data_IF_571061731009
#
_entry.id   IF_571061731009
#
_cell.length_a   1.000
_cell.length_b   1.000
_cell.length_c   1.000
_cell.angle_alpha   90.00
_cell.angle_beta   90.00
_cell.angle_gamma   90.00
#
_symmetry.space_group_name_H-M   'P 1'
#
loop_
_entity.id
_entity.type
_entity.pdbx_description
1 polymer ?
#
# COMPACT_ATOMS: atom_id res chain seq x y z
N UNK A 1 47.13 0.36 4.10
CA UNK A 1 45.74 1.01 4.38
C UNK A 1 45.17 1.90 3.26
N UNK A 2 45.68 3.07 3.35
CA UNK A 2 44.77 4.24 2.28
C UNK A 2 44.15 3.53 1.30
N UNK A 3 44.90 2.64 0.29
CA UNK A 3 44.64 2.21 -0.95
C UNK A 3 43.67 1.09 -0.60
N UNK A 4 43.37 -0.04 0.24
CA UNK A 4 42.72 -0.68 0.64
C UNK A 4 40.87 0.13 1.13
N UNK A 5 40.90 1.07 2.13
CA UNK A 5 39.90 2.34 2.59
C UNK A 5 39.66 2.50 1.07
N UNK A 6 40.48 3.18 0.29
CA UNK A 6 40.29 3.65 -0.91
C UNK A 6 38.85 2.87 -2.25
N UNK A 7 39.90 1.55 -2.04
CA UNK A 7 39.02 0.10 -2.83
C UNK A 7 37.60 0.54 -2.45
N UNK A 8 37.67 0.31 -0.83
CA UNK A 8 35.91 -0.55 -0.20
C UNK A 8 35.07 0.94 -0.38
N UNK A 9 35.70 2.09 -0.22
CA UNK A 9 34.95 3.31 -0.41
C UNK A 9 34.10 3.47 -1.81
N UNK A 10 35.08 2.49 -2.71
CA UNK A 10 34.44 2.80 -4.24
C UNK A 10 33.63 1.90 -4.13
N UNK A 11 33.20 0.56 -3.94
CA UNK A 11 32.61 -0.48 -3.89
C UNK A 11 31.10 -0.12 -3.06
N UNK A 12 31.59 0.29 -2.19
CA UNK A 12 30.12 0.87 -1.39
C UNK A 12 29.44 2.36 -2.15
N UNK A 13 30.67 3.34 -3.17
CA UNK A 13 29.41 3.67 -3.62
C UNK A 13 28.82 2.99 -4.61
N UNK A 14 29.42 2.10 -5.62
CA UNK A 14 29.24 1.49 -6.67
C UNK A 14 27.95 0.54 -5.91
N UNK A 15 27.60 -0.11 -4.98
CA UNK A 15 26.72 -0.73 -4.63
C UNK A 15 25.36 0.52 -4.01
N UNK A 16 25.82 1.40 -3.16
CA UNK A 16 24.86 2.18 -3.20
C UNK A 16 23.94 2.90 -4.38
N UNK A 17 24.71 3.03 -5.47
CA UNK A 17 24.40 3.93 -6.60
C UNK A 17 23.34 2.70 -7.40
N UNK A 18 23.91 1.35 -7.56
CA UNK A 18 22.80 0.21 -7.89
C UNK A 18 21.60 -0.03 -7.44
N UNK A 19 21.80 0.00 -5.63
CA UNK A 19 20.55 0.19 -5.04
C UNK A 19 19.34 0.91 -5.28
N UNK A 20 20.00 2.44 -5.49
CA UNK A 20 19.22 3.59 -5.69
C UNK A 20 18.54 3.12 -7.11
N UNK A 21 19.63 2.75 -8.13
CA UNK A 21 18.40 2.91 -9.71
C UNK A 21 17.55 1.71 -9.43
N UNK A 22 17.91 0.61 -8.33
CA UNK A 22 16.74 -0.42 -8.21
C UNK A 22 15.63 0.23 -7.75
N UNK A 23 16.08 0.56 -6.50
CA UNK A 23 14.71 1.16 -5.70
C UNK A 23 13.66 2.67 -7.00
N UNK A 24 14.72 3.17 -7.22
CA UNK A 24 13.69 4.25 -8.54
C UNK A 24 12.68 3.04 -9.46
N UNK A 25 13.56 2.33 -10.30
CA UNK A 25 13.20 1.09 -11.14
C UNK A 25 11.86 0.99 -10.62
N UNK A 26 11.70 0.02 -9.77
CA UNK A 26 10.90 -0.72 -8.95
C UNK A 26 9.79 0.01 -7.98
N UNK A 27 10.15 1.17 -7.62
CA UNK A 27 9.00 2.01 -7.59
C UNK A 27 8.12 2.59 -8.31
N UNK A 28 8.92 2.66 -9.60
CA UNK A 28 7.96 2.98 -10.93
C UNK A 28 7.52 2.18 -11.60
N UNK A 29 7.53 0.79 -11.46
CA UNK A 29 6.96 -0.05 -12.14
C UNK A 29 5.97 -0.21 -11.20
N UNK A 30 5.74 -0.24 -9.87
CA UNK A 30 4.79 -0.35 -9.17
C UNK A 30 3.46 0.97 -9.15
N UNK A 31 3.98 2.03 -9.71
CA UNK A 31 3.36 3.37 -9.76
C UNK A 31 2.18 3.40 -10.85
N UNK A 32 2.69 2.88 -12.07
CA UNK A 32 2.67 2.64 -13.20
C UNK A 32 1.73 1.30 -13.63
N UNK A 33 2.29 -0.01 -13.55
CA UNK A 33 1.76 -0.99 -14.38
C UNK A 33 1.63 -1.86 -13.28
N UNK A 34 1.14 -1.86 -11.78
CA UNK A 34 0.50 -2.42 -10.67
C UNK A 34 -1.49 -2.49 -10.85
N UNK A 35 -1.64 -3.39 -11.39
CA UNK A 35 -3.10 -3.09 -11.59
C UNK A 35 -4.27 -4.07 -10.69
N UNK A 36 -2.55 -5.28 -10.08
CA UNK A 36 -3.53 -6.24 -9.14
C UNK A 36 -3.79 -6.41 -7.72
N UNK A 37 -3.09 -5.25 -7.26
CA UNK A 37 -2.52 -4.62 -5.73
C UNK A 37 -4.07 -4.01 -5.59
N UNK A 38 -4.74 -4.07 -4.63
CA UNK A 38 -5.70 -3.88 -3.43
C UNK A 38 -5.36 -2.18 -3.06
N UNK A 39 -4.28 -1.75 -2.82
CA UNK A 39 -3.72 -0.32 -2.58
C UNK A 39 -3.66 0.65 -3.82
N UNK A 40 -3.27 0.26 -5.07
CA UNK A 40 -3.21 0.55 -5.89
C UNK A 40 -4.67 0.54 -6.99
N UNK A 41 -5.27 -0.23 -6.77
CA UNK A 41 -6.67 0.04 -7.00
C UNK A 41 -7.73 1.01 -6.51
N UNK A 42 -7.33 1.45 -4.88
CA UNK A 42 -7.86 2.58 -3.96
C UNK A 42 -7.37 3.91 -4.15
N UNK A 43 -5.86 3.82 -4.88
CA UNK A 43 -5.01 4.85 -5.29
C UNK A 43 -5.61 5.13 -6.72
N UNK A 44 -5.93 4.53 -7.86
CA UNK A 44 -6.80 4.80 -8.84
C UNK A 44 -7.83 5.76 -8.52
N UNK A 45 -8.67 5.46 -7.35
CA UNK A 45 -9.79 6.24 -7.24
C UNK A 45 -9.90 7.93 -6.61
N UNK A 46 -8.42 8.56 -6.92
CA UNK A 46 -8.39 10.07 -6.80
C UNK A 46 -9.19 10.53 -7.77
N UNK A 47 -9.67 11.38 -6.85
CA UNK A 47 -10.40 12.72 -6.98
C UNK A 47 -12.38 11.99 -7.83
N UNK A 48 -12.73 10.59 -6.94
CA UNK A 48 -13.53 10.32 -7.48
C UNK A 48 -14.78 10.33 -6.50
N UNK A 49 -16.02 10.64 -6.63
CA UNK A 49 -17.05 10.27 -5.88
C UNK A 49 -18.23 9.26 -6.38
N UNK A 50 -18.55 8.38 -5.19
CA UNK A 50 -19.34 7.18 -5.11
C UNK A 50 -20.52 7.58 -4.38
N UNK A 51 -21.81 6.87 -4.88
CA UNK A 51 -22.95 7.44 -3.75
C UNK A 51 -23.12 6.06 -2.65
N UNK A 52 -22.07 4.63 -2.62
CA UNK A 52 -21.56 3.61 -1.70
C UNK A 52 -20.69 3.25 -1.76
N UNK A 53 -19.72 3.44 -0.44
CA UNK A 53 -18.13 2.84 -0.33
C UNK A 53 -18.17 2.02 1.15
N UNK A 54 -17.85 0.57 0.88
CA UNK A 54 -17.55 -0.24 1.88
C UNK A 54 -15.97 -0.55 1.87
N UNK A 55 -16.40 -0.61 3.50
CA UNK A 55 -14.50 -0.99 3.96
C UNK A 55 -14.83 -1.99 5.05
N UNK A 56 -13.68 -3.00 4.50
CA UNK A 56 -14.30 -4.15 5.66
C UNK A 56 -12.89 -4.92 5.30
N UNK A 57 -12.65 -6.13 5.93
CA UNK A 57 -12.18 -7.87 5.63
C UNK A 57 -12.19 -8.18 4.55
N UNK A 58 -11.83 -9.53 4.62
CA UNK A 58 -12.13 -10.62 4.04
C UNK A 58 -13.79 -10.97 3.41
N UNK A 59 -14.65 -10.44 4.22
CA UNK A 59 -16.00 -10.79 4.01
C UNK A 59 -16.52 -9.43 3.01
N UNK A 60 -15.99 -8.42 3.07
CA UNK A 60 -16.11 -7.28 2.54
C UNK A 60 -15.61 -7.93 0.72
N UNK A 61 -14.38 -7.71 0.92
CA UNK A 61 -13.58 -8.22 -0.26
C UNK A 61 -15.02 -9.48 -1.13
N UNK A 62 -15.10 -10.21 -0.61
CA UNK A 62 -15.53 -11.41 -1.17
C UNK A 62 -17.14 -11.24 -1.18
N UNK A 63 -17.75 -10.89 -0.39
CA UNK A 63 -19.11 -10.82 -0.82
C UNK A 63 -20.37 -9.49 -0.32
N UNK A 64 -19.18 -8.59 -0.89
CA UNK A 64 -19.91 -7.35 -1.54
C UNK A 64 -19.60 -7.26 -3.03
N UNK A 65 -20.66 -7.40 -3.62
CA UNK A 65 -20.33 -6.84 -5.29
C UNK A 65 -21.04 -5.61 -5.73
N UNK A 66 -20.01 -4.67 -6.12
CA UNK A 66 -21.15 -3.71 -6.03
C UNK A 66 -21.69 -3.61 -7.64
N UNK A 67 -21.42 -4.26 -8.45
CA UNK A 67 -22.29 -4.74 -9.98
C UNK A 67 -23.73 -4.85 -9.69
N UNK A 68 -23.65 -5.74 -8.74
CA UNK A 68 -25.24 -6.63 -8.12
C UNK A 68 -25.74 -5.06 -7.60
N UNK A 69 -25.14 -4.38 -6.65
CA UNK A 69 -25.93 -3.32 -5.77
C UNK A 69 -26.15 -1.92 -6.45
N UNK A 70 -25.26 -1.60 -7.48
CA UNK A 70 -25.67 -0.84 -8.87
C UNK A 70 -26.40 -0.95 -9.66
N UNK A 71 -26.02 -2.35 -10.03
CA UNK A 71 -27.61 -2.76 -11.10
C UNK A 71 -29.16 -2.62 -10.49
N UNK A 72 -29.11 -3.06 -8.76
CA UNK A 72 -30.52 -3.50 -8.41
C UNK A 72 -30.88 -1.65 -7.58
N UNK A 73 -29.87 -0.80 -7.03
CA UNK A 73 -30.28 0.20 -6.64
C UNK A 73 -29.84 1.65 -6.99
N UNK A 74 -29.41 1.55 -8.46
CA UNK A 74 -29.64 2.36 -9.52
C UNK A 74 -28.18 3.40 -9.00
N UNK A 75 -26.73 3.25 -8.29
CA UNK A 75 -26.43 3.80 -7.47
C UNK A 75 -25.03 3.17 -8.23
N UNK A 76 -23.61 3.86 -7.91
CA UNK A 76 -22.64 3.93 -7.76
C UNK A 76 -21.72 3.55 -6.37
N UNK A 77 -21.36 2.25 -6.69
CA UNK A 77 -20.70 1.56 -5.32
C UNK A 77 -19.37 1.73 -5.66
N UNK A 78 -18.56 1.39 -4.55
CA UNK A 78 -17.13 0.49 -4.67
C UNK A 78 -16.85 -0.16 -2.83
N UNK A 79 -15.86 -1.42 -3.67
CA UNK A 79 -15.53 -1.97 -2.45
C UNK A 79 -13.96 -1.39 -2.53
N UNK A 80 -13.76 -1.15 -1.06
CA UNK A 80 -12.30 -0.94 -0.79
C UNK A 80 -12.09 -2.21 0.33
N UNK A 81 -12.99 -2.90 0.49
CA UNK A 81 -12.11 -4.29 1.54
C UNK A 81 -10.76 -4.87 1.43
N UNK A 82 -10.21 -5.11 2.34
CA UNK A 82 -8.74 -5.67 2.50
C UNK A 82 -8.81 -6.35 3.15
N UNK A 83 -8.32 -7.79 2.78
CA UNK A 83 -8.15 -9.47 3.11
C UNK A 83 -7.58 -8.95 4.46
N UNK A 84 -8.01 -9.67 5.83
CA UNK A 84 -7.54 -9.61 7.16
C UNK A 84 -7.25 -8.01 7.52
N UNK A 85 -7.71 -7.03 6.98
CA UNK A 85 -8.10 -5.35 7.49
C UNK A 85 -8.56 -5.41 9.01
N UNK A 86 -7.76 -4.96 9.56
CA UNK A 86 -7.81 -4.45 11.16
C UNK A 86 -8.47 -3.02 11.47
N UNK A 87 -8.73 -2.59 12.74
CA UNK A 87 -9.11 -0.94 12.96
C UNK A 87 -7.84 -0.27 12.37
N UNK A 88 -6.66 -0.66 12.45
CA UNK A 88 -5.67 0.49 11.97
C UNK A 88 -5.48 0.49 10.73
N UNK A 89 -5.72 -0.63 9.81
CA UNK A 89 -5.51 -0.36 8.27
C UNK A 89 -7.56 0.54 7.97
N UNK A 90 -8.55 0.17 8.61
CA UNK A 90 -9.35 0.85 7.58
C UNK A 90 -9.52 2.22 8.27
N UNK A 91 -8.89 2.47 9.34
CA UNK A 91 -8.54 4.41 9.93
C UNK A 91 -7.39 4.52 8.47
N UNK A 92 -6.22 4.08 8.65
CA UNK A 92 -5.17 4.47 7.39
C UNK A 92 -5.84 4.47 6.22
N UNK A 93 -7.09 3.53 5.62
CA UNK A 93 -7.67 4.21 4.20
C UNK A 93 -8.74 4.97 4.62
N UNK A 94 -9.54 5.29 5.28
CA UNK A 94 -10.32 6.45 5.71
C UNK A 94 -9.32 8.09 5.70
N UNK A 95 -8.37 7.59 5.89
CA UNK A 95 -7.09 9.17 5.75
C UNK A 95 -6.91 9.31 4.70
N UNK A 96 -6.28 8.08 3.82
CA UNK A 96 -6.22 7.89 2.20
C UNK A 96 -7.31 8.63 1.41
N UNK A 97 -8.40 8.03 1.92
CA UNK A 97 -9.44 8.64 1.07
C UNK A 97 -9.77 10.21 1.36
N UNK A 98 -9.73 10.90 2.11
CA UNK A 98 -9.50 12.24 2.52
C UNK A 98 -8.53 12.76 1.49
N UNK A 99 -7.19 12.18 1.86
CA UNK A 99 -5.85 13.09 1.33
C UNK A 99 -6.02 12.80 -0.43
N UNK A 100 -6.77 11.90 -0.89
CA UNK A 100 -6.69 11.16 -2.32
C UNK A 100 -8.25 12.13 -3.05
N UNK A 101 -8.74 12.96 -2.02
CA UNK A 101 -10.05 13.59 -2.60
C UNK A 101 -11.21 12.53 -2.60
N UNK A 102 -11.24 11.17 -2.56
CA UNK A 102 -12.05 10.08 -2.52
C UNK A 102 -13.51 10.36 -1.74
N UNK A 103 -14.20 10.82 -2.14
CA UNK A 103 -15.79 11.19 -1.94
C UNK A 103 -16.79 10.00 -1.55
N UNK A 104 -18.23 9.74 -1.03
CA UNK A 104 -18.84 9.16 -0.99
C UNK A 104 -19.79 9.74 0.33
N UNK A 105 -21.05 9.99 -0.50
CA UNK A 105 -22.62 9.49 0.20
C UNK A 105 -22.82 8.75 1.32
N UNK A 106 -22.73 7.60 1.36
CA UNK A 106 -22.44 6.95 2.58
C UNK A 106 -21.30 5.40 2.46
N UNK A 107 -20.90 5.62 3.79
CA UNK A 107 -19.56 4.98 3.74
C UNK A 107 -19.70 3.34 5.02
N UNK A 108 -20.00 2.27 4.28
CA UNK A 108 -20.22 1.13 5.16
C UNK A 108 -19.30 0.76 6.10
N UNK A 109 -18.88 0.38 7.08
CA UNK A 109 -17.81 -0.31 7.57
C UNK A 109 -18.34 -1.42 8.37
N UNK A 110 -17.55 -2.69 7.92
CA UNK A 110 -17.76 -3.95 8.53
C UNK A 110 -17.33 -4.06 10.26
N UNK A 111 -17.91 -4.09 10.84
CA UNK A 111 -17.60 -3.95 12.29
C UNK A 111 -17.74 -5.67 12.62
N UNK A 112 -16.38 -6.17 13.85
CA UNK A 112 -16.61 -7.52 13.51
C UNK A 112 -15.75 -7.80 14.98
N UNK A 113 -15.45 -8.63 15.81
CA UNK A 113 -15.41 -9.02 17.39
C UNK A 113 -14.01 -9.29 16.79
N UNK A 114 -13.18 -9.39 16.00
CA UNK A 114 -11.62 -9.51 16.14
C UNK A 114 -11.27 -7.33 16.14
N UNK A 115 -11.74 -6.59 16.41
CA UNK A 115 -11.93 -5.20 16.36
C UNK A 115 -10.48 -4.92 17.28
N UNK A 116 -10.50 -5.79 18.60
CA UNK A 116 -10.14 -5.44 20.00
C UNK A 116 -8.51 -6.67 19.01
N UNK A 117 -8.43 -7.03 18.04
CA UNK A 117 -6.52 -7.39 17.95
C UNK A 117 -5.82 -5.78 17.30
N UNK A 118 -4.99 -5.75 18.38
CA UNK A 118 -4.10 -4.30 17.40
C UNK A 118 -2.83 -4.80 16.71
N UNK A 119 -2.96 -4.52 15.38
CA UNK A 119 -2.63 -5.22 14.39
C UNK A 119 -2.73 -4.22 13.05
N UNK A 120 -2.29 -4.95 12.03
CA UNK A 120 -2.24 -3.90 10.49
C UNK A 120 -2.26 -5.94 10.08
N UNK A 121 -2.94 -5.47 8.95
CA UNK A 121 -3.19 -6.73 7.36
C UNK A 121 -1.87 -6.53 6.63
N UNK A 122 -1.31 -7.82 6.87
CA UNK A 122 0.16 -8.73 6.36
C UNK A 122 -0.35 -7.92 4.46
N UNK A 123 -1.77 -7.75 3.77
CA UNK A 123 -1.58 -7.55 2.89
C UNK A 123 -1.97 -6.26 2.83
N UNK A 124 -2.29 -5.08 3.38
CA UNK A 124 -2.26 -4.16 2.91
C UNK A 124 -1.11 -3.86 3.66
N UNK A 125 -0.41 -3.86 4.24
CA UNK A 125 0.74 -3.87 5.08
C UNK A 125 2.11 -4.23 3.73
N UNK A 126 2.14 -5.14 3.21
CA UNK A 126 3.29 -5.15 1.84
C UNK A 126 2.82 -4.68 0.63
N UNK A 127 1.16 -4.02 0.27
CA UNK A 127 1.24 -3.83 -0.65
C UNK A 127 1.09 -2.25 -1.03
N UNK A 128 0.81 -1.84 0.55
CA UNK A 128 1.60 -0.31 0.91
C UNK A 128 2.89 0.30 0.62
N UNK A 129 3.54 -0.44 1.06
CA UNK A 129 5.05 -0.43 0.79
C UNK A 129 6.01 0.24 0.08
N UNK A 130 5.64 -0.17 -0.89
CA UNK A 130 5.94 0.77 -2.41
C UNK A 130 5.89 2.17 -2.39
N UNK A 131 4.93 2.59 -1.67
CA UNK A 131 4.00 3.96 -1.71
C UNK A 131 4.83 4.68 -0.36
N UNK A 132 5.56 4.29 0.31
CA UNK A 132 5.44 4.87 1.91
C UNK A 132 6.55 6.40 2.22
N UNK A 133 6.63 6.54 0.66
CA UNK A 133 6.90 8.23 0.43
C UNK A 133 6.35 8.94 -0.22
N UNK A 134 4.83 8.56 -0.48
CA UNK A 134 4.33 8.98 -1.15
C UNK A 134 3.31 10.41 -0.45
N UNK A 135 2.77 9.79 1.03
CA UNK A 135 2.52 11.11 1.62
C UNK A 135 2.86 10.64 3.29
N UNK A 136 2.38 11.20 4.18
CA UNK A 136 2.93 11.38 5.52
C UNK A 136 1.90 10.13 6.03
N UNK A 137 0.35 9.99 5.56
CA UNK A 137 -0.29 8.86 5.71
C UNK A 137 -0.06 7.36 6.21
N UNK A 138 0.94 7.06 4.99
CA UNK A 138 0.97 6.12 4.65
C UNK A 138 2.51 5.55 5.44
N UNK A 139 2.86 6.84 5.53
CA UNK A 139 4.78 6.64 6.09
C UNK A 139 4.16 6.66 7.88
N UNK A 140 3.52 7.55 7.90
CA UNK A 140 3.05 7.02 9.49
C UNK A 140 2.09 5.73 9.72
N UNK A 141 1.49 5.03 8.86
CA UNK A 141 1.30 3.54 9.32
C UNK A 141 2.48 2.59 9.61
N UNK A 142 3.63 2.68 9.02
CA UNK A 142 4.60 2.65 9.26
C UNK A 142 5.75 2.69 10.39
N UNK A 143 5.40 3.61 11.40
CA UNK A 143 6.73 4.34 12.04
C UNK A 143 6.73 3.65 13.12
N UNK A 144 5.50 3.13 13.98
CA UNK A 144 5.95 2.49 14.93
C UNK A 144 6.56 0.90 14.68
N UNK A 145 6.87 0.33 13.45
CA UNK A 145 7.73 -0.42 12.93
C UNK A 145 9.59 -0.55 13.31
N UNK A 146 10.01 -1.98 13.60
CA UNK A 146 11.52 -1.61 14.32
C UNK A 146 12.44 -1.22 13.37
N UNK A 147 12.14 -1.53 12.03
CA UNK A 147 13.02 -1.03 10.53
C UNK A 147 12.03 -0.21 9.83
N UNK A 148 11.43 0.77 10.54
CA UNK A 148 11.03 2.20 9.50
C UNK A 148 11.99 2.55 8.85
N UNK A 149 12.97 3.04 9.35
CA UNK A 149 14.57 4.17 8.86
C UNK A 149 14.76 3.40 7.57
N UNK A 150 15.29 2.05 7.31
CA UNK A 150 15.51 1.54 6.62
C UNK A 150 14.79 1.26 5.25
N UNK A 151 13.31 1.08 6.14
CA UNK A 151 12.04 0.71 5.21
C UNK A 151 12.00 1.89 4.02
N UNK A 152 11.94 3.31 4.71
CA UNK A 152 12.18 4.63 4.30
C UNK A 152 13.10 5.11 3.57
N UNK A 153 14.20 4.95 4.49
CA UNK A 153 15.51 5.85 4.05
C UNK A 153 16.66 4.47 3.06
N UNK A 154 16.81 2.94 3.63
CA UNK A 154 17.53 2.55 3.11
C UNK A 154 17.43 1.93 1.51
N UNK A 155 17.82 2.59 0.35
CA UNK A 155 17.51 2.20 -1.28
C UNK A 155 17.01 0.77 -1.47
N UNK A 156 16.14 0.26 -1.68
CA UNK A 156 16.03 -1.12 -2.23
C UNK A 156 15.35 -2.19 -1.28
N UNK A 157 15.85 -2.05 0.59
CA UNK A 157 15.68 -2.54 1.16
C UNK A 157 14.20 -3.07 1.44
N UNK A 158 13.04 -2.15 1.16
CA UNK A 158 11.36 -2.58 1.08
C UNK A 158 11.02 -3.39 0.47
N UNK A 159 12.00 -3.34 -1.16
CA UNK A 159 11.76 -4.61 -1.94
C UNK A 159 12.35 -5.72 -2.04
N UNK A 160 13.80 -5.88 -0.75
CA UNK A 160 14.52 -7.07 -0.64
C UNK A 160 13.59 -7.68 0.05
N UNK A 161 13.41 -7.24 1.17
CA UNK A 161 12.48 -7.90 2.17
C UNK A 161 11.07 -8.25 2.22
N UNK A 162 10.36 -7.82 1.76
CA UNK A 162 8.93 -7.60 1.13
C UNK A 162 8.01 -8.42 -0.09
N UNK A 163 9.08 -8.15 -1.05
CA UNK A 163 8.46 -7.69 -2.32
C UNK A 163 9.03 -7.96 -3.59
N UNK A 164 9.92 -8.42 -3.19
CA UNK A 164 11.44 -9.13 -4.12
C UNK A 164 10.49 -10.06 -5.16
N UNK A 165 9.96 -10.78 -4.96
CA UNK A 165 9.35 -11.85 -5.83
C UNK A 165 7.62 -11.40 -6.20
N UNK A 166 6.99 -10.50 -5.87
CA UNK A 166 6.30 -9.54 -6.30
C UNK A 166 6.64 -8.91 -7.46
N UNK A 167 7.74 -8.10 -7.44
CA UNK A 167 8.41 -7.05 -8.15
C UNK A 167 8.69 -7.98 -9.36
N UNK A 168 9.43 -9.15 -9.20
CA UNK A 168 9.72 -9.70 -10.44
C UNK A 168 8.77 -10.63 -11.21
N UNK A 169 7.86 -10.93 -10.49
CA UNK A 169 6.22 -10.94 -11.45
C UNK A 169 6.14 -10.28 -12.12
N UNK A 170 6.01 -8.56 -11.66
CA UNK A 170 5.05 -7.46 -12.20
C UNK A 170 6.19 -7.00 -13.30
N UNK A 171 7.54 -7.67 -13.65
CA UNK A 171 8.24 -7.36 -14.69
C UNK A 171 7.92 -8.30 -16.32
N UNK A 172 7.29 -9.60 -15.58
CA UNK A 172 6.97 -9.75 -16.81
C UNK A 172 6.04 -9.97 -16.76
#
# INVERSE_FOLDING_TARGET
MKQFCFYLLKIIFIVLLVSITFDKLYTYVYYEYTNTNRFQYIRNQKNKKFDYLFLGSSRVVNDVNPNIIDSLLNVKTINFGVMDARPKDILTILKLLKAYNIQSDKVFIQTDYYYNNTGKSNFLYVEMLPYINENNIISNYYSKDNDFFELKYLPFYRYSKNNFNLGIRNLI
#
